data_IF_771935131812
#
_entry.id   IF_771935131812
#
_cell.length_a   1.000
_cell.length_b   1.000
_cell.length_c   1.000
_cell.angle_alpha   90.00
_cell.angle_beta   90.00
_cell.angle_gamma   90.00
#
_symmetry.space_group_name_H-M   'P 1'
#
loop_
_entity.id
_entity.type
_entity.pdbx_description
1 polymer ?
#
# COMPACT_ATOMS: atom_id res chain seq x y z
N UNK A 1 55.37 20.31 -22.40
CA UNK A 1 54.87 18.90 -21.61
C UNK A 1 53.28 18.93 -20.97
N UNK A 2 53.11 18.45 -21.89
CA UNK A 2 51.07 18.21 -22.03
C UNK A 2 50.72 16.99 -21.53
N UNK A 3 50.33 16.41 -20.42
CA UNK A 3 49.41 15.05 -20.11
C UNK A 3 48.75 14.89 -20.62
N UNK A 4 48.41 13.76 -20.80
CA UNK A 4 47.14 12.95 -21.38
C UNK A 4 45.81 12.74 -20.48
N UNK A 5 44.86 13.74 -20.21
CA UNK A 5 43.56 12.87 -19.17
C UNK A 5 43.34 12.00 -19.57
N UNK A 6 43.25 10.64 -18.99
CA UNK A 6 42.77 9.26 -19.28
C UNK A 6 41.69 8.94 -18.31
N UNK A 7 40.60 9.35 -19.21
CA UNK A 7 38.74 9.28 -18.92
C UNK A 7 38.41 7.50 -18.81
N UNK A 8 38.10 7.15 -17.82
CA UNK A 8 38.28 5.80 -17.59
C UNK A 8 36.64 5.65 -17.56
N UNK A 9 35.74 5.44 -18.81
CA UNK A 9 33.98 5.15 -18.80
C UNK A 9 34.09 3.65 -17.99
N UNK A 10 33.44 3.96 -17.10
CA UNK A 10 33.37 2.35 -16.53
C UNK A 10 31.94 1.98 -17.68
N UNK A 11 32.12 0.66 -17.89
CA UNK A 11 30.86 -0.21 -18.90
C UNK A 11 29.50 -0.54 -17.69
N UNK A 12 28.51 0.24 -17.60
CA UNK A 12 27.12 -0.49 -17.04
C UNK A 12 27.06 -1.77 -17.42
N UNK A 13 26.39 -2.65 -16.14
CA UNK A 13 26.33 -3.74 -16.59
C UNK A 13 25.29 -4.18 -17.59
N UNK A 14 24.99 -5.27 -18.21
CA UNK A 14 24.11 -5.66 -19.15
C UNK A 14 22.81 -5.81 -18.34
N UNK A 15 21.54 -5.56 -18.80
CA UNK A 15 20.47 -5.57 -18.09
C UNK A 15 19.80 -7.21 -18.13
N UNK A 16 19.53 -8.16 -17.26
CA UNK A 16 18.80 -9.04 -17.58
C UNK A 16 17.62 -8.96 -18.82
N UNK A 17 17.63 -10.26 -19.77
CA UNK A 17 17.28 -10.60 -20.64
C UNK A 17 15.71 -10.67 -19.82
N UNK A 18 14.68 -9.75 -20.24
CA UNK A 18 12.89 -9.91 -20.34
C UNK A 18 12.54 -11.34 -21.09
N UNK A 19 12.12 -12.34 -20.87
CA UNK A 19 11.60 -13.03 -21.14
C UNK A 19 9.95 -12.37 -21.69
N UNK A 20 9.75 -12.59 -22.95
CA UNK A 20 8.18 -12.04 -23.77
C UNK A 20 7.32 -12.75 -23.29
N UNK A 21 6.19 -12.13 -22.67
CA UNK A 21 5.18 -12.93 -22.45
C UNK A 21 4.49 -13.39 -23.22
N UNK A 22 4.17 -14.79 -22.74
CA UNK A 22 3.49 -15.81 -23.50
C UNK A 22 2.28 -16.11 -23.39
N UNK A 23 1.03 -16.20 -24.25
CA UNK A 23 -0.42 -15.69 -23.68
C UNK A 23 -0.60 -17.82 -24.10
N UNK A 24 -0.25 -18.69 -24.17
CA UNK A 24 -0.26 -20.08 -25.09
C UNK A 24 -0.66 -20.45 -23.75
N UNK A 25 0.36 -20.93 -22.95
CA UNK A 25 -0.39 -21.58 -21.43
C UNK A 25 -1.44 -20.91 -21.09
N UNK A 26 -1.38 -19.82 -20.58
CA UNK A 26 -2.75 -19.19 -20.32
C UNK A 26 -4.03 -19.82 -20.92
N UNK A 27 -3.91 -19.55 -22.41
CA UNK A 27 -4.77 -19.98 -23.74
C UNK A 27 -5.42 -21.45 -23.30
N UNK A 28 -4.17 -22.22 -23.34
CA UNK A 28 -4.17 -23.39 -23.06
C UNK A 28 -4.86 -24.23 -21.84
N UNK A 29 -4.60 -23.73 -20.57
CA UNK A 29 -5.03 -24.00 -19.27
C UNK A 29 -6.72 -23.79 -19.39
N UNK A 30 -6.82 -22.40 -20.31
CA UNK A 30 -8.75 -22.20 -19.81
C UNK A 30 -9.09 -23.14 -21.18
N UNK A 31 -8.66 -23.87 -21.62
CA UNK A 31 -8.74 -24.54 -22.99
C UNK A 31 -9.76 -23.80 -24.48
N UNK A 32 -8.64 -22.13 -24.43
CA UNK A 32 -9.31 -21.47 -25.39
C UNK A 32 -8.44 -21.83 -26.57
N UNK A 33 -8.90 -20.91 -27.62
CA UNK A 33 -8.44 -21.56 -29.07
C UNK A 33 -7.29 -20.28 -29.25
N UNK A 34 -5.78 -20.44 -29.57
CA UNK A 34 -5.01 -19.23 -30.15
C UNK A 34 -5.16 -18.08 -30.61
N UNK A 35 -6.28 -18.21 -31.09
CA UNK A 35 -7.44 -16.74 -31.74
C UNK A 35 -8.25 -16.12 -31.12
N UNK A 36 -8.25 -16.44 -29.71
CA UNK A 36 -9.13 -16.05 -28.70
C UNK A 36 -9.19 -14.11 -28.84
N UNK A 37 -10.19 -13.91 -28.54
CA UNK A 37 -10.71 -12.73 -28.53
C UNK A 37 -11.39 -12.44 -27.34
N UNK A 38 -10.94 -11.29 -26.08
CA UNK A 38 -10.18 -10.54 -26.01
C UNK A 38 -8.88 -11.49 -25.93
N UNK A 39 -7.27 -10.82 -26.62
CA UNK A 39 -6.34 -11.58 -26.02
C UNK A 39 -5.90 -11.36 -25.17
N UNK A 40 -5.08 -12.52 -24.49
CA UNK A 40 -4.15 -12.22 -23.46
C UNK A 40 -3.07 -11.13 -23.36
N UNK A 41 -2.79 -11.08 -24.80
CA UNK A 41 -0.94 -10.45 -24.89
C UNK A 41 -1.23 -8.60 -25.27
N UNK A 42 -2.41 -9.04 -26.50
CA UNK A 42 -3.22 -7.09 -26.86
C UNK A 42 -4.20 -6.68 -25.85
N UNK A 43 -5.34 -7.04 -25.25
CA UNK A 43 -6.40 -7.00 -24.65
C UNK A 43 -6.34 -7.84 -23.10
N UNK A 44 -5.32 -6.86 -22.25
CA UNK A 44 -4.81 -7.84 -21.32
C UNK A 44 -5.78 -7.60 -20.11
N UNK A 45 -6.41 -6.60 -20.18
CA UNK A 45 -7.27 -6.04 -19.84
C UNK A 45 -8.89 -6.55 -19.51
N UNK A 46 -9.91 -6.51 -20.89
CA UNK A 46 -10.59 -6.93 -21.02
C UNK A 46 -10.33 -8.55 -21.24
N UNK A 47 -9.42 -9.37 -21.24
CA UNK A 47 -9.86 -10.78 -21.03
C UNK A 47 -9.57 -11.39 -19.50
N UNK A 48 -8.70 -10.21 -18.87
CA UNK A 48 -8.41 -10.64 -16.74
C UNK A 48 -9.87 -10.27 -16.48
N UNK A 49 -10.58 -9.04 -16.92
CA UNK A 49 -12.60 -8.99 -16.54
C UNK A 49 -12.84 -10.38 -16.74
N UNK A 50 -12.75 -11.05 -17.31
CA UNK A 50 -13.35 -12.10 -17.85
C UNK A 50 -13.29 -13.56 -17.27
N UNK A 51 -11.64 -13.60 -17.12
CA UNK A 51 -10.86 -15.01 -17.26
C UNK A 51 -10.38 -15.45 -15.79
N UNK A 52 -10.38 -13.76 -14.86
CA UNK A 52 -9.53 -13.42 -13.85
C UNK A 52 -9.70 -14.52 -12.47
N UNK A 53 -11.07 -14.44 -12.51
CA UNK A 53 -11.54 -16.04 -11.51
C UNK A 53 -11.19 -16.86 -11.70
N UNK A 54 -10.73 -17.54 -12.30
CA UNK A 54 -10.63 -18.83 -13.36
C UNK A 54 -8.94 -19.03 -13.47
N UNK A 55 -8.43 -17.89 -13.39
CA UNK A 55 -6.80 -18.08 -13.48
C UNK A 55 -6.48 -18.56 -12.34
N UNK A 56 -5.71 -19.40 -12.06
CA UNK A 56 -4.44 -19.14 -10.60
C UNK A 56 -3.67 -18.67 -10.60
N UNK A 57 -3.08 -18.02 -9.67
CA UNK A 57 -1.74 -17.23 -9.31
C UNK A 57 -0.73 -17.28 -10.59
N UNK A 58 -0.09 -18.55 -10.72
CA UNK A 58 1.11 -18.72 -11.98
C UNK A 58 0.63 -18.28 -13.13
N UNK A 59 -0.52 -18.01 -13.15
CA UNK A 59 -0.75 -17.64 -14.75
C UNK A 59 -1.13 -16.50 -15.00
N UNK A 60 -2.06 -15.75 -13.66
CA UNK A 60 -2.44 -14.49 -13.07
C UNK A 60 -0.84 -13.47 -13.20
N UNK A 61 -0.03 -13.90 -12.14
CA UNK A 61 1.20 -12.95 -12.07
C UNK A 61 1.86 -12.70 -13.20
N UNK A 62 2.14 -13.13 -14.28
CA UNK A 62 2.70 -12.41 -15.49
C UNK A 62 2.39 -11.34 -16.03
N UNK A 63 0.45 -11.12 -16.00
CA UNK A 63 0.15 -9.81 -16.40
C UNK A 63 0.70 -8.40 -15.96
N UNK A 64 1.19 -8.86 -14.74
CA UNK A 64 1.83 -7.44 -13.89
C UNK A 64 3.02 -6.76 -14.77
N UNK A 65 3.67 -7.71 -16.30
CA UNK A 65 4.62 -7.57 -16.85
C UNK A 65 3.47 -6.40 -17.97
N UNK A 66 2.42 -6.33 -17.84
CA UNK A 66 1.50 -5.60 -19.09
C UNK A 66 0.68 -4.65 -18.63
N UNK A 67 0.53 -4.45 -17.54
CA UNK A 67 -0.41 -3.55 -16.68
C UNK A 67 0.33 -3.06 -15.59
N UNK A 68 -0.23 -1.77 -15.28
CA UNK A 68 0.37 -0.87 -14.01
C UNK A 68 -0.49 -1.21 -13.83
N UNK A 69 -0.22 -1.03 -11.56
CA UNK A 69 -1.21 -1.12 -10.50
C UNK A 69 -2.25 -0.57 -10.91
N UNK A 70 -2.25 1.05 -11.18
CA UNK A 70 -3.60 1.49 -11.66
C UNK A 70 -4.61 0.51 -12.57
N UNK A 71 -4.33 0.39 -13.94
CA UNK A 71 -5.09 -0.44 -14.48
C UNK A 71 -5.51 -1.69 -13.96
N UNK A 72 -4.59 -2.66 -12.97
CA UNK A 72 -4.98 -3.41 -12.70
C UNK A 72 -6.54 -3.16 -11.53
N UNK A 73 -6.39 -1.86 -10.81
CA UNK A 73 -6.95 -1.69 -10.25
C UNK A 73 -8.56 -1.12 -10.84
N UNK A 74 -8.91 -1.41 -12.05
CA UNK A 74 -9.89 -1.13 -13.12
C UNK A 74 -10.38 -2.77 -12.68
N UNK A 75 -10.01 -3.62 -12.37
CA UNK A 75 -10.36 -4.92 -12.23
C UNK A 75 -10.73 -5.36 -11.07
N UNK A 76 -12.86 -5.22 -10.68
CA UNK A 76 -13.03 -5.58 -9.21
C UNK A 76 -12.73 -6.58 -8.29
N UNK A 77 -12.57 -7.60 -9.04
CA UNK A 77 -11.34 -8.93 -8.13
C UNK A 77 -10.23 -8.51 -7.66
N UNK A 78 -9.58 -7.85 -8.43
CA UNK A 78 -8.12 -7.03 -7.47
C UNK A 78 -8.37 -6.04 -6.75
N UNK A 79 -9.15 -4.99 -6.92
CA UNK A 79 -9.28 -4.23 -6.05
C UNK A 79 -9.81 -4.61 -4.55
N UNK A 80 -10.73 -5.63 -5.07
CA UNK A 80 -11.61 -6.56 -3.83
C UNK A 80 -10.48 -7.13 -3.00
N UNK A 81 -9.11 -7.82 -3.67
CA UNK A 81 -8.18 -8.45 -3.33
C UNK A 81 -7.19 -7.16 -2.06
N UNK A 82 -7.19 -5.96 -3.14
CA UNK A 82 -6.57 -5.03 -2.42
C UNK A 82 -6.88 -4.59 -1.22
N UNK A 83 -8.43 -4.63 -1.03
CA UNK A 83 -9.07 -3.74 -0.18
C UNK A 83 -8.81 -4.71 0.91
N UNK A 84 -9.18 -6.26 0.86
CA UNK A 84 -8.95 -7.13 1.79
C UNK A 84 -7.62 -6.84 2.70
N UNK A 85 -6.57 -7.15 1.85
CA UNK A 85 -5.17 -7.05 2.15
C UNK A 85 -5.06 -5.54 3.02
N UNK A 86 -5.50 -4.17 2.86
CA UNK A 86 -5.29 -3.49 2.84
C UNK A 86 -5.61 -3.22 4.50
N UNK A 87 -6.67 -4.11 4.94
CA UNK A 87 -7.72 -3.82 6.04
C UNK A 87 -7.61 -5.05 6.87
N UNK A 88 -6.49 -6.13 6.93
CA UNK A 88 -6.25 -7.33 7.61
C UNK A 88 -5.04 -6.66 8.36
N UNK A 89 -6.16 -7.33 10.00
CA UNK A 89 -4.91 -7.04 10.80
C UNK A 89 -4.06 -8.07 11.12
N UNK A 90 -2.89 -7.64 11.64
CA UNK A 90 -1.95 -6.27 11.51
C UNK A 90 -2.06 -5.32 9.94
N UNK A 91 -2.20 -4.48 10.17
CA UNK A 91 -1.88 -3.32 9.23
C UNK A 91 -0.67 -3.68 8.53
N UNK A 92 -0.63 -4.12 7.51
CA UNK A 92 0.32 -4.18 6.23
C UNK A 92 1.90 -3.40 6.31
N UNK A 93 2.85 -3.61 6.67
CA UNK A 93 3.78 -2.70 7.22
C UNK A 93 4.46 -1.85 6.32
N UNK A 94 4.25 -2.09 5.15
CA UNK A 94 4.04 -0.92 4.21
C UNK A 94 3.39 0.47 3.77
N UNK A 95 2.10 0.07 4.29
CA UNK A 95 0.72 1.06 4.63
C UNK A 95 0.80 1.64 5.87
N UNK A 96 1.18 1.25 7.14
CA UNK A 96 1.49 1.75 8.01
C UNK A 96 2.60 3.31 8.39
N UNK A 97 1.43 3.92 8.76
CA UNK A 97 2.27 5.44 9.07
C UNK A 97 4.17 5.49 8.69
N UNK A 98 4.72 4.66 9.80
CA UNK A 98 6.23 4.70 9.28
C UNK A 98 6.84 4.38 8.70
N UNK A 99 6.56 3.73 7.63
CA UNK A 99 6.89 3.33 6.34
C UNK A 99 6.65 4.15 4.87
N UNK A 100 5.24 4.35 4.97
CA UNK A 100 4.60 5.25 4.10
C UNK A 100 4.72 6.65 4.14
N UNK A 101 5.10 6.98 5.54
CA UNK A 101 5.18 8.80 5.37
C UNK A 101 6.83 9.03 5.21
N UNK A 102 7.45 8.84 5.29
CA UNK A 102 8.80 8.19 4.58
C UNK A 102 8.57 8.38 2.87
N UNK A 103 7.78 8.14 2.10
CA UNK A 103 7.56 7.30 0.97
C UNK A 103 6.70 8.71 0.23
N UNK A 104 5.99 8.87 1.34
CA UNK A 104 4.40 10.40 0.57
C UNK A 104 5.06 11.46 1.74
N UNK A 105 6.38 12.07 2.17
CA UNK A 105 6.34 13.16 2.37
C UNK A 105 4.99 14.32 2.46
N UNK A 106 5.07 14.52 1.19
CA UNK A 106 3.72 15.67 0.69
C UNK A 106 2.75 15.31 1.55
N UNK A 107 1.84 14.21 1.11
CA UNK A 107 0.59 13.71 1.79
C UNK A 107 0.60 13.83 3.42
N UNK A 108 1.59 13.45 4.10
CA UNK A 108 2.25 13.65 5.34
C UNK A 108 1.98 14.95 6.06
N UNK A 109 2.82 15.70 5.13
CA UNK A 109 2.84 17.18 5.56
C UNK A 109 1.43 18.12 5.26
N UNK A 110 0.75 17.67 4.06
CA UNK A 110 -0.62 18.18 3.66
C UNK A 110 -2.03 18.06 4.89
N UNK A 111 -1.57 16.18 5.64
CA UNK A 111 -2.42 16.10 6.64
C UNK A 111 -1.82 16.88 8.14
N UNK A 112 -0.93 17.54 7.95
CA UNK A 112 -0.05 18.26 9.51
C UNK A 112 0.18 17.19 10.03
N UNK A 113 1.21 16.15 9.66
CA UNK A 113 1.85 15.44 10.37
C UNK A 113 2.77 16.70 11.51
N UNK A 114 3.82 17.51 10.56
CA UNK A 114 5.40 17.87 11.71
C UNK A 114 4.11 18.91 12.32
N UNK A 115 2.57 19.49 11.91
CA UNK A 115 2.05 20.61 12.53
C UNK A 115 1.47 19.47 14.30
N UNK A 116 1.41 18.40 14.12
CA UNK A 116 1.17 17.53 15.09
C UNK A 116 2.07 17.35 16.12
N UNK A 117 3.12 17.63 15.64
CA UNK A 117 4.53 17.36 16.77
C UNK A 117 5.41 15.61 16.14
N UNK A 118 5.26 15.15 14.45
CA UNK A 118 5.22 14.50 14.22
C UNK A 118 6.62 14.32 13.30
N UNK A 119 7.58 13.41 13.72
CA UNK A 119 8.98 13.80 12.82
C UNK A 119 8.66 12.73 11.88
N UNK A 120 8.84 12.92 10.68
CA UNK A 120 9.83 11.77 10.07
C UNK A 120 10.84 10.49 10.96
N UNK A 121 10.14 9.15 10.53
CA UNK A 121 10.80 8.10 11.15
C UNK A 121 12.29 8.21 10.53
N UNK A 122 13.54 8.61 10.68
CA UNK A 122 14.89 8.47 10.46
C UNK A 122 14.74 7.46 9.75
N UNK A 123 15.65 7.74 8.35
CA UNK A 123 16.04 6.48 7.63
C UNK A 123 16.97 5.50 8.12
N UNK A 124 16.21 3.96 7.94
CA UNK A 124 16.93 3.29 8.84
C UNK A 124 17.12 2.92 10.05
N UNK A 125 16.00 3.87 10.84
CA UNK A 125 15.59 3.62 11.86
C UNK A 125 15.39 2.39 12.63
N UNK A 126 14.12 2.07 11.60
CA UNK A 126 13.35 0.44 12.09
C UNK A 126 14.25 -0.82 11.60
N UNK A 127 14.87 -0.91 10.32
CA UNK A 127 16.11 -1.61 10.04
C UNK A 127 17.00 -1.98 11.34
N UNK A 128 17.58 -0.54 11.79
CA UNK A 128 18.56 -0.41 12.85
C UNK A 128 17.84 -1.11 13.97
N UNK A 129 16.76 -1.08 14.14
CA UNK A 129 15.44 -1.76 15.31
C UNK A 129 15.49 -3.20 15.44
N UNK A 130 15.38 -3.41 14.44
CA UNK A 130 14.79 -4.92 13.57
C UNK A 130 16.42 -5.51 13.97
N UNK A 131 17.32 -5.20 13.43
CA UNK A 131 18.85 -5.73 13.24
C UNK A 131 19.72 -5.71 15.35
N UNK A 132 19.30 -4.57 15.69
CA UNK A 132 19.77 -4.91 17.22
C UNK A 132 18.44 -5.95 18.37
N UNK A 133 17.33 -6.11 17.26
CA UNK A 133 16.54 -7.78 18.56
C UNK A 133 16.88 -8.60 17.58
N UNK A 134 17.11 -8.57 16.02
CA UNK A 134 17.71 -9.91 15.81
C UNK A 134 19.24 -10.42 16.83
N UNK A 135 20.56 -9.51 16.95
CA UNK A 135 21.42 -9.49 17.29
C UNK A 135 21.35 -10.42 19.05
N UNK A 136 20.07 -9.49 19.54
CA UNK A 136 19.90 -9.80 20.80
C UNK A 136 18.89 -11.14 20.64
N UNK A 137 18.32 -11.53 19.72
CA UNK A 137 17.64 -12.63 19.93
C UNK A 137 18.64 -14.20 19.69
N UNK A 138 19.07 -13.90 18.15
CA UNK A 138 19.78 -15.15 18.39
C UNK A 138 21.03 -15.07 18.22
N UNK A 139 21.68 -14.39 18.55
CA UNK A 139 23.27 -14.21 19.29
C UNK A 139 23.24 -13.99 21.20
N UNK A 140 22.58 -13.63 21.52
CA UNK A 140 22.66 -13.88 23.02
C UNK A 140 21.65 -15.14 23.86
N UNK A 141 20.57 -15.56 23.40
CA UNK A 141 20.25 -16.72 22.88
C UNK A 141 21.20 -18.42 22.90
N UNK A 142 21.82 -18.16 22.10
CA UNK A 142 22.99 -19.01 21.95
C UNK A 142 23.96 -19.16 23.07
N UNK A 143 24.25 -18.19 23.33
CA UNK A 143 25.71 -17.88 24.49
C UNK A 143 25.18 -18.06 25.93
N UNK A 144 24.23 -17.79 26.41
CA UNK A 144 24.03 -17.57 27.81
C UNK A 144 24.37 -16.26 28.07
N UNK A 145 23.89 -15.96 29.54
CA UNK A 145 24.17 -14.79 30.05
C UNK A 145 25.49 -14.13 30.76
N UNK A 146 26.25 -14.98 30.37
CA UNK A 146 27.74 -14.55 29.83
C UNK A 146 28.35 -13.87 28.83
N UNK A 147 27.26 -13.70 27.73
CA UNK A 147 27.81 -13.38 26.82
C UNK A 147 27.35 -12.14 26.52
N UNK A 148 25.85 -11.71 27.51
CA UNK A 148 24.97 -10.34 27.13
C UNK A 148 25.64 -9.12 26.80
N UNK A 149 26.94 -9.01 27.44
CA UNK A 149 27.76 -7.57 27.44
C UNK A 149 28.19 -7.05 26.20
N UNK A 150 29.05 -8.43 25.63
CA UNK A 150 29.60 -7.97 24.34
C UNK A 150 28.38 -7.99 22.64
N UNK A 151 26.92 -8.35 23.65
CA UNK A 151 25.86 -8.20 22.40
C UNK A 151 25.13 -7.27 22.36
N UNK A 152 25.41 -6.47 23.52
CA UNK A 152 24.40 -4.83 23.11
C UNK A 152 25.44 -4.18 22.48
N UNK A 153 26.73 -4.35 22.84
CA UNK A 153 27.71 -3.42 21.67
C UNK A 153 27.78 -3.88 20.21
N UNK A 154 27.41 -5.10 19.85
CA UNK A 154 27.58 -5.99 18.46
C UNK A 154 25.88 -5.56 18.16
N UNK A 155 24.82 -5.13 18.41
CA UNK A 155 23.38 -4.74 18.03
C UNK A 155 23.47 -3.26 17.82
N UNK A 156 24.26 -2.79 19.30
CA UNK A 156 24.33 -1.38 18.36
C UNK A 156 25.19 -0.96 17.48
N UNK A 157 26.40 -1.67 17.25
CA UNK A 157 27.29 -1.51 15.77
C UNK A 157 26.54 -1.97 14.58
N UNK A 158 25.50 -2.80 14.63
CA UNK A 158 24.88 -3.03 13.58
C UNK A 158 23.58 -2.72 13.27
N UNK A 159 22.93 -1.70 13.89
CA UNK A 159 21.88 -1.18 13.92
C UNK A 159 22.54 0.36 13.70
N UNK A 160 23.63 0.86 13.84
CA UNK A 160 24.50 1.83 13.19
C UNK A 160 24.98 2.35 12.31
N UNK A 161 26.00 0.66 11.39
CA UNK A 161 25.75 0.62 9.70
C UNK A 161 24.05 0.46 9.27
N UNK A 162 23.29 0.02 9.57
CA UNK A 162 22.20 -0.42 9.16
C UNK A 162 21.70 1.13 8.67
N UNK A 163 21.86 2.45 9.67
CA UNK A 163 21.59 3.80 9.64
C UNK A 163 22.58 4.30 9.00
N UNK A 164 23.84 4.05 8.88
CA UNK A 164 24.47 4.58 7.67
C UNK A 164 24.27 4.20 6.31
N UNK A 165 24.08 2.82 5.95
CA UNK A 165 23.90 2.39 4.56
C UNK A 165 22.63 3.28 4.16
N UNK A 166 21.63 2.98 4.97
CA UNK A 166 19.91 3.95 4.59
C UNK A 166 20.36 5.33 4.47
N UNK A 167 21.53 6.18 5.07
CA UNK A 167 21.17 7.49 4.78
C UNK A 167 22.37 7.88 3.71
N UNK A 168 23.46 6.59 3.07
CA UNK A 168 24.11 6.69 1.46
C UNK A 168 23.15 6.24 0.86
N UNK A 169 21.94 5.45 0.86
CA UNK A 169 21.33 4.74 -0.02
C UNK A 169 20.34 6.32 -0.54
N UNK A 170 20.05 6.63 0.67
CA UNK A 170 19.25 8.19 0.23
C UNK A 170 19.66 9.39 -0.04
N UNK A 171 21.09 9.77 0.05
CA UNK A 171 21.91 10.35 -0.39
C UNK A 171 22.31 10.28 -2.16
N UNK A 172 22.32 8.98 -2.08
CA UNK A 172 22.52 8.89 -4.10
C UNK A 172 20.91 8.90 -4.19
N UNK A 173 19.74 8.48 -3.86
CA UNK A 173 18.93 8.68 -4.35
C UNK A 173 18.47 10.56 -4.47
N UNK A 174 18.91 11.30 -3.77
CA UNK A 174 18.60 12.68 -4.01
C UNK A 174 19.48 12.99 -4.99
N UNK A 175 20.79 12.45 -4.94
CA UNK A 175 21.73 12.90 -5.94
C UNK A 175 21.10 12.26 -7.24
N UNK A 176 20.44 11.18 -7.71
CA UNK A 176 19.77 10.48 -8.67
C UNK A 176 18.92 11.64 -8.95
N UNK A 177 17.63 12.29 -8.13
CA UNK A 177 16.49 12.82 -8.70
C UNK A 177 16.65 14.20 -8.96
N UNK A 178 17.86 14.94 -8.11
CA UNK A 178 18.96 15.77 -8.73
C UNK A 178 19.22 16.27 -10.50
N UNK A 179 19.82 14.57 -10.53
CA UNK A 179 20.18 14.66 -11.52
C UNK A 179 19.05 14.42 -13.11
N UNK A 180 17.80 13.48 -12.65
CA UNK A 180 16.93 13.59 -13.60
C UNK A 180 16.13 14.94 -13.27
N UNK A 181 16.05 15.79 -12.52
CA UNK A 181 15.61 16.90 -12.74
C UNK A 181 16.44 17.92 -13.67
N UNK A 182 17.76 18.56 -13.60
CA UNK A 182 18.47 18.63 -14.39
C UNK A 182 18.55 18.41 -15.91
N UNK A 183 18.02 17.03 -16.03
CA UNK A 183 18.24 16.52 -17.65
C UNK A 183 16.91 16.60 -18.28
N UNK A 184 15.78 16.87 -17.28
CA UNK A 184 14.61 17.63 -18.18
C UNK A 184 14.75 18.32 -18.48
N UNK A 185 14.20 18.84 -19.48
CA UNK A 185 14.32 20.42 -20.48
C UNK A 185 13.04 21.02 -19.77
N UNK A 186 13.62 22.18 -19.52
CA UNK A 186 12.49 23.23 -18.61
C UNK A 186 11.06 23.28 -19.43
N UNK A 187 10.13 22.88 -18.98
CA UNK A 187 8.83 23.38 -19.65
C UNK A 187 9.09 24.54 -20.00
N UNK A 188 8.93 25.45 -20.88
CA UNK A 188 8.67 26.75 -21.58
C UNK A 188 7.23 26.93 -20.61
N UNK A 189 7.73 27.49 -19.53
CA UNK A 189 6.80 28.49 -18.54
C UNK A 189 5.55 29.15 -20.00
N UNK A 190 4.77 28.65 -20.14
CA UNK A 190 3.50 29.55 -20.67
C UNK A 190 2.85 29.82 -19.29
N UNK A 191 2.95 31.01 -19.05
CA UNK A 191 1.94 31.94 -18.38
C UNK A 191 0.66 31.59 -18.25
N UNK A 192 -0.55 30.72 -17.75
CA UNK A 192 -1.68 31.15 -17.93
C UNK A 192 -2.14 31.13 -16.66
N UNK A 193 -2.99 32.05 -16.82
CA UNK A 193 -3.19 32.60 -15.26
C UNK A 193 -4.68 32.18 -15.46
N UNK A 194 -5.14 31.97 -14.20
CA UNK A 194 -6.62 31.65 -13.62
C UNK A 194 -7.46 30.36 -14.26
N UNK A 195 -7.72 29.20 -13.40
CA UNK A 195 -9.02 29.57 -12.87
C UNK A 195 -9.18 28.53 -11.59
N UNK A 196 -9.48 28.85 -10.27
CA UNK A 196 -9.76 28.61 -9.07
C UNK A 196 -11.00 27.58 -9.59
N UNK A 197 -11.12 26.42 -9.13
CA UNK A 197 -11.70 24.92 -9.18
C UNK A 197 -11.19 23.67 -8.12
N UNK A 198 -11.07 24.20 -7.12
CA UNK A 198 -11.07 23.11 -5.97
C UNK A 198 -12.46 21.83 -6.23
N UNK A 199 -11.78 21.22 -7.31
CA UNK A 199 -12.72 19.99 -7.62
C UNK A 199 -12.91 18.95 -5.83
N UNK A 200 -14.25 19.71 -5.79
CA UNK A 200 -14.48 19.24 -4.56
C UNK A 200 -14.78 17.58 -4.67
N UNK A 201 -14.03 17.11 -3.51
CA UNK A 201 -13.79 15.46 -2.73
C UNK A 201 -15.42 15.10 -2.31
N UNK A 202 -15.67 14.75 -2.85
CA UNK A 202 -16.89 14.17 -2.69
C UNK A 202 -17.39 13.31 -1.27
N UNK A 203 -17.50 13.98 -0.32
CA UNK A 203 -18.20 14.01 0.99
C UNK A 203 -19.17 12.72 0.79
N UNK A 204 -19.03 11.57 0.24
CA UNK A 204 -19.45 10.25 0.32
C UNK A 204 -19.48 10.20 1.94
N UNK A 205 -20.59 11.02 2.75
CA UNK A 205 -20.75 10.44 4.07
C UNK A 205 -20.62 8.68 4.67
N UNK A 206 -19.72 8.40 4.93
CA UNK A 206 -19.83 7.16 6.35
C UNK A 206 -20.06 7.67 7.57
N UNK A 207 -21.33 7.71 8.13
CA UNK A 207 -21.35 8.53 9.64
C UNK A 207 -20.63 7.01 9.77
N UNK A 208 -19.72 7.78 11.09
CA UNK A 208 -19.12 7.27 12.19
C UNK A 208 -18.51 7.86 13.43
N UNK A 209 -19.01 8.94 14.20
CA UNK A 209 -18.81 8.67 15.62
C UNK A 209 -17.42 9.24 16.02
N UNK A 210 -16.38 10.22 15.03
CA UNK A 210 -14.74 10.52 15.47
C UNK A 210 -14.90 12.53 15.46
N UNK A 211 -15.74 12.97 15.93
CA UNK A 211 -15.26 14.21 15.71
C UNK A 211 -14.48 15.21 16.29
N UNK A 212 -13.87 14.04 17.29
CA UNK A 212 -12.74 14.23 18.77
C UNK A 212 -11.61 14.70 18.16
N UNK A 213 -10.79 14.09 17.21
CA UNK A 213 -9.59 13.48 17.38
C UNK A 213 -8.54 14.33 16.13
N UNK A 214 -9.19 15.50 15.68
CA UNK A 214 -8.54 16.26 14.27
C UNK A 214 -7.34 16.31 14.37
N UNK A 215 -7.18 16.99 15.90
CA UNK A 215 -5.66 17.64 15.86
C UNK A 215 -4.86 16.79 16.57
N UNK A 216 -5.29 15.81 17.22
CA UNK A 216 -4.35 14.76 18.14
C UNK A 216 -3.36 13.79 16.85
N UNK A 217 -2.23 14.01 17.26
CA UNK A 217 -1.50 13.24 16.80
C UNK A 217 -1.77 11.68 16.24
N UNK A 218 -2.66 10.73 16.97
CA UNK A 218 -2.93 9.53 16.53
C UNK A 218 -4.20 9.80 15.35
N UNK A 219 -5.26 11.03 15.73
CA UNK A 219 -5.79 11.68 14.76
C UNK A 219 -5.30 11.46 13.26
N UNK A 220 -4.40 12.69 13.32
CA UNK A 220 -3.33 12.33 12.26
C UNK A 220 -2.98 10.93 11.59
N UNK A 221 -2.15 10.30 12.23
CA UNK A 221 -1.44 9.32 11.66
C UNK A 221 -2.97 8.04 11.05
N UNK A 222 -4.37 7.95 11.81
CA UNK A 222 -5.64 7.47 11.51
C UNK A 222 -5.84 7.68 9.95
N UNK A 223 -5.68 9.22 9.34
CA UNK A 223 -6.00 9.66 8.19
C UNK A 223 -4.98 9.63 7.31
N UNK A 224 -4.05 9.76 7.72
CA UNK A 224 -3.10 9.62 6.85
C UNK A 224 -2.74 7.72 6.23
N UNK A 225 -2.84 6.77 7.46
CA UNK A 225 -2.90 5.67 6.86
C UNK A 225 -4.50 5.38 5.96
N UNK A 226 -5.40 5.91 6.74
CA UNK A 226 -6.54 6.01 5.37
C UNK A 226 -6.25 6.27 4.20
N UNK A 227 -5.63 7.85 3.98
CA UNK A 227 -5.35 8.05 2.99
C UNK A 227 -4.13 6.99 2.16
N UNK A 228 -3.46 6.45 2.72
CA UNK A 228 -2.21 5.63 2.24
C UNK A 228 -3.06 4.47 1.48
N UNK A 229 -4.07 3.86 2.40
CA UNK A 229 -4.81 2.60 1.95
C UNK A 229 -5.71 3.05 0.72
N UNK A 230 -6.39 4.00 0.46
CA UNK A 230 -6.81 4.45 -0.70
C UNK A 230 -6.07 4.87 -1.79
N UNK A 231 -5.04 5.07 -1.20
CA UNK A 231 -4.18 5.37 -2.86
C UNK A 231 -3.53 3.74 -3.11
N UNK A 232 -3.32 3.34 -2.39
CA UNK A 232 -2.83 1.59 -2.39
C UNK A 232 -4.22 0.53 -3.33
N UNK A 233 -5.23 0.78 -2.85
CA UNK A 233 -6.36 0.08 -3.49
C UNK A 233 -6.69 0.69 -4.91
N UNK A 234 -6.71 2.07 -4.95
CA UNK A 234 -6.48 2.66 -6.79
C UNK A 234 -5.17 2.16 -7.37
N UNK A 235 -4.23 1.97 -6.76
CA UNK A 235 -3.34 1.21 -7.75
C UNK A 235 -2.17 2.61 -7.85
N UNK A 236 -2.53 3.33 -7.10
CA UNK A 236 -1.53 4.92 -7.02
C UNK A 236 -0.44 4.93 -6.50
N UNK A 237 0.40 4.07 -5.69
CA UNK A 237 1.57 3.93 -5.03
C UNK A 237 2.31 3.46 -5.62
N UNK A 238 3.41 3.97 -6.26
CA UNK A 238 4.55 3.09 -7.25
C UNK A 238 5.42 2.53 -6.53
N UNK A 239 5.92 2.65 -5.02
CA UNK A 239 6.50 2.46 -4.23
C UNK A 239 5.96 0.66 -3.59
N UNK A 240 4.79 0.41 -3.44
CA UNK A 240 3.88 -0.43 -3.12
C UNK A 240 4.19 -1.99 -3.59
N UNK A 241 3.81 -3.06 -2.97
CA UNK A 241 4.33 -4.29 -3.28
C UNK A 241 2.62 -4.66 -3.68
N UNK A 242 2.39 -5.29 -4.85
CA UNK A 242 1.15 -5.38 -5.39
C UNK A 242 0.85 -6.66 -5.16
N UNK A 243 1.77 -7.96 -4.68
CA UNK A 243 1.63 -9.16 -4.68
C UNK A 243 0.32 -9.69 -4.81
N UNK A 244 -0.47 -9.04 -3.69
CA UNK A 244 -1.70 -9.25 -3.36
C UNK A 244 -2.97 -9.24 -4.17
N UNK A 245 -2.78 -8.80 -5.61
CA UNK A 245 -3.53 -8.72 -6.61
C UNK A 245 -3.56 -9.93 -7.00
N UNK A 246 -2.57 -11.09 -7.53
CA UNK A 246 -2.45 -12.62 -7.74
C UNK A 246 -2.94 -13.15 -6.93
N UNK A 247 -2.70 -12.93 -5.86
CA UNK A 247 -2.93 -14.31 -3.78
C UNK A 247 -4.83 -14.48 -4.22
N UNK A 248 -4.79 -15.76 -4.55
CA UNK A 248 -6.28 -16.18 -4.03
C UNK A 248 -6.64 -16.16 -2.38
N UNK A 249 -5.56 -16.14 -1.54
CA UNK A 249 -6.05 -16.25 -0.13
C UNK A 249 -6.77 -14.86 0.04
N UNK A 250 -7.06 -13.84 -0.62
CA UNK A 250 -7.51 -12.53 -0.43
C UNK A 250 -9.06 -12.71 -0.73
N UNK A 251 -9.86 -13.66 -2.00
CA UNK A 251 -10.85 -13.48 -1.88
C UNK A 251 -11.63 -14.28 -1.26
N UNK A 252 -11.68 -15.26 -0.47
CA UNK A 252 -12.10 -15.89 0.73
C UNK A 252 -12.67 -15.06 2.19
N UNK A 253 -12.18 -13.93 1.87
CA UNK A 253 -11.90 -13.16 3.48
C UNK A 253 -13.20 -12.04 3.05
N UNK A 254 -13.72 -12.04 1.82
CA UNK A 254 -15.21 -11.20 1.39
C UNK A 254 -16.42 -12.04 1.61
N UNK A 255 -15.85 -13.49 0.98
CA UNK A 255 -17.02 -14.58 0.74
C UNK A 255 -17.71 -14.78 2.17
N UNK A 256 -16.68 -14.53 3.61
CA UNK A 256 -16.93 -15.11 4.58
C UNK A 256 -17.63 -14.00 5.82
N UNK A 257 -16.90 -12.63 5.04
CA UNK A 257 -17.79 -11.21 5.52
C UNK A 257 -19.23 -10.99 5.22
N UNK A 258 -19.29 -11.32 4.25
CA UNK A 258 -20.48 -11.62 3.60
C UNK A 258 -21.72 -12.62 3.93
N UNK A 259 -21.25 -13.63 4.01
CA UNK A 259 -22.12 -14.88 4.35
C UNK A 259 -22.61 -14.67 6.65
N UNK A 260 -21.44 -13.97 7.07
CA UNK A 260 -21.21 -13.65 8.51
C UNK A 260 -22.80 -12.15 8.96
N UNK A 261 -22.18 -11.37 8.07
CA UNK A 261 -23.45 -10.23 8.04
C UNK A 261 -24.99 -10.61 7.38
N UNK A 262 -24.93 -11.78 7.04
CA UNK A 262 -26.20 -12.57 6.49
C UNK A 262 -26.83 -12.87 7.60
N UNK A 263 -26.12 -13.59 8.48
CA UNK A 263 -26.71 -14.35 9.93
C UNK A 263 -26.86 -13.29 10.56
N UNK A 264 -26.39 -12.38 11.14
CA UNK A 264 -26.02 -11.12 12.09
C UNK A 264 -27.73 -10.57 11.61
N UNK A 265 -28.14 -10.24 10.76
CA UNK A 265 -29.16 -9.41 10.18
C UNK A 265 -30.67 -10.09 10.73
N UNK A 266 -30.45 -10.96 10.97
CA UNK A 266 -31.52 -12.07 11.31
C UNK A 266 -32.29 -12.04 13.00
N UNK A 267 -31.28 -11.99 13.71
CA UNK A 267 -31.51 -11.48 15.15
C UNK A 267 -31.41 -10.58 16.00
N UNK A 268 -31.54 -9.76 15.46
CA UNK A 268 -31.86 -8.55 16.19
C UNK A 268 -33.41 -7.27 15.54
N UNK A 269 -33.99 -8.06 14.66
CA UNK A 269 -35.56 -7.52 14.71
C UNK A 269 -36.60 -8.26 15.05
N UNK A 270 -36.80 -8.96 16.12
CA UNK A 270 -37.91 -9.30 17.27
C UNK A 270 -37.78 -9.12 18.28
N UNK A 271 -37.21 -7.82 18.56
CA UNK A 271 -37.58 -6.84 20.33
C UNK A 271 -38.08 -6.11 19.85
N UNK A 272 -39.28 -5.66 19.32
CA UNK A 272 -40.50 -4.41 19.52
C UNK A 272 -41.42 -5.24 20.75
N UNK A 273 -40.27 -4.23 21.80
CA UNK A 273 -40.73 -4.00 23.06
C UNK A 273 -42.17 -2.76 22.67
N UNK A 274 -43.42 -3.69 22.83
CA UNK A 274 -45.02 -2.96 22.35
C UNK A 274 -44.90 -2.41 24.29
N UNK A 275 -44.16 -1.03 24.17
CA UNK A 275 -44.95 -0.40 25.64
C UNK A 275 -45.96 -0.14 25.41
N UNK A 276 -47.34 -1.09 25.68
CA UNK A 276 -48.46 -1.08 25.68
C UNK A 276 -49.27 0.23 27.58
N UNK A 277 -48.76 1.14 27.16
CA UNK A 277 -49.31 1.97 28.90
C UNK A 277 -49.85 3.42 27.60
N UNK A 278 -51.13 3.70 28.17
CA UNK A 278 -51.73 5.00 28.35
C UNK A 278 -52.55 5.55 27.82
N UNK A 279 -53.57 4.96 29.39
CA UNK A 279 -55.10 5.67 29.66
C UNK A 279 -56.23 6.03 28.83
N UNK A 280 -57.47 5.85 28.70
CA UNK A 280 -58.54 5.96 28.36
C UNK A 280 -59.56 5.95 29.15
N UNK A 281 -59.66 6.13 30.47
CA UNK A 281 -60.80 5.98 31.06
C UNK A 281 -61.42 6.94 31.12
N UNK A 282 -62.50 7.06 29.76
CA UNK A 282 -63.36 8.00 30.02
C UNK A 282 -64.36 7.99 30.98
N UNK A 283 -64.89 8.39 32.18
CA UNK A 283 -65.99 8.80 32.50
C UNK A 283 -66.87 9.11 32.01
N UNK A 284 -68.13 8.27 31.92
CA UNK A 284 -69.25 8.70 31.68
C UNK A 284 -70.55 9.47 32.67
N UNK A 285 -70.77 10.92 32.17
CA UNK A 285 -71.69 11.59 33.13
C UNK A 285 -73.12 10.88 32.79
N UNK A 286 -73.78 10.38 33.96
CA UNK A 286 -75.25 10.15 34.11
C UNK A 286 -75.85 10.36 35.93
#
# INVERSE_FOLDING_TARGET
>A
MSSPSSSSSSPSPPSPPQHPFSPSPILAYLSLPPAYTPSPATQPLPFLRQHLPHLPPSHAAPFERLLTPEQRAQLPLIRNRRLAYALHPPLPAQLAWPHAAAREPALWSALGGPAAGLSLPKPGEREAAEERAWAKQEFVGRKGPEGAGMVGDLGALLGGYEMERAGEAERERRRARALARAQQPEPEQEEEEEEEEMGSLSSHETSSEDEGASTSAEGVKRAFERAVRERFVAGRLGWADYACDWEDGWDAELEREGEERWFDAGEEGEGEDDPMGGDDTGVLDY
#
